data_IF_598244043714
#
_entry.id   IF_598244043714
#
_cell.length_a   1.000
_cell.length_b   1.000
_cell.length_c   1.000
_cell.angle_alpha   90.00
_cell.angle_beta   90.00
_cell.angle_gamma   90.00
#
_symmetry.space_group_name_H-M   'P 1'
#
loop_
_entity.id
_entity.type
_entity.pdbx_description
1 polymer ?
#
# COMPACT_ATOMS: atom_id res chain seq x y z
N UNK A 1 4.43 -8.73 14.44
CA UNK A 1 5.36 -6.91 14.49
C UNK A 1 6.67 -7.04 14.86
N UNK A 2 7.93 -6.18 13.78
CA UNK A 2 9.41 -6.31 13.99
C UNK A 2 9.21 -5.26 15.53
N UNK A 3 10.64 -5.23 16.59
CA UNK A 3 10.24 -4.66 17.65
C UNK A 3 10.97 -3.04 17.06
N UNK A 4 11.53 -2.86 15.99
CA UNK A 4 11.39 -1.69 14.94
C UNK A 4 10.14 -0.71 14.34
N UNK A 5 9.34 -2.11 14.34
CA UNK A 5 8.02 -1.13 13.87
C UNK A 5 7.11 -0.42 14.97
N UNK A 6 6.85 -1.56 16.03
CA UNK A 6 5.86 -1.40 16.99
C UNK A 6 6.80 -0.35 18.08
N UNK A 7 8.16 0.25 18.25
CA UNK A 7 8.65 1.14 18.17
C UNK A 7 7.96 2.54 17.65
N UNK A 8 8.29 2.60 16.49
CA UNK A 8 8.03 3.71 15.58
C UNK A 8 6.38 4.08 16.00
N UNK A 9 5.57 2.76 15.82
CA UNK A 9 4.27 2.88 15.84
C UNK A 9 3.93 3.66 17.16
N UNK A 10 4.10 3.00 18.18
CA UNK A 10 4.10 3.70 19.43
C UNK A 10 4.64 5.24 19.43
N UNK A 11 5.68 5.51 19.19
CA UNK A 11 6.24 7.16 19.13
C UNK A 11 5.29 7.99 18.27
N UNK A 12 4.64 7.68 17.13
CA UNK A 12 3.72 8.23 16.57
C UNK A 12 2.57 8.66 16.87
N UNK A 13 1.66 7.57 17.51
CA UNK A 13 0.46 7.24 17.98
C UNK A 13 0.56 7.94 19.49
N UNK A 14 1.53 8.26 20.15
CA UNK A 14 1.84 8.60 21.02
C UNK A 14 2.00 10.38 20.96
N UNK A 15 2.77 10.83 20.14
CA UNK A 15 2.80 12.27 19.50
C UNK A 15 1.42 12.84 18.97
N UNK A 16 0.51 12.15 18.20
CA UNK A 16 -0.44 12.49 16.94
C UNK A 16 -1.30 12.34 17.31
N UNK A 17 -1.63 11.02 18.62
CA UNK A 17 -3.39 10.91 18.88
C UNK A 17 -3.59 9.34 18.64
N UNK A 18 -4.76 9.23 17.92
CA UNK A 18 -5.29 8.13 17.17
C UNK A 18 -4.32 7.47 16.14
N UNK A 19 -4.68 6.66 15.79
CA UNK A 19 -4.16 5.87 14.03
C UNK A 19 -4.93 6.53 13.41
N UNK A 20 -6.21 7.02 13.46
CA UNK A 20 -7.60 6.73 12.55
C UNK A 20 -7.23 8.29 12.92
N UNK A 21 -6.67 8.95 13.64
CA UNK A 21 -6.52 10.74 12.88
C UNK A 21 -5.61 11.23 12.26
N UNK A 22 -4.70 10.21 12.25
CA UNK A 22 -3.29 10.00 11.51
C UNK A 22 -3.71 9.83 10.33
N UNK A 23 -4.00 8.85 9.69
CA UNK A 23 -4.31 8.18 8.82
C UNK A 23 -5.36 8.79 8.00
N UNK A 24 -6.54 9.69 8.91
CA UNK A 24 -7.40 10.05 7.99
C UNK A 24 -7.85 11.54 7.96
N UNK A 25 -7.33 12.16 9.23
CA UNK A 25 -8.08 13.23 9.48
C UNK A 25 -6.81 15.17 9.15
N UNK A 26 -5.73 14.28 10.37
CA UNK A 26 -4.58 15.58 10.45
C UNK A 26 -4.43 16.08 8.98
N UNK A 27 -4.01 17.45 9.03
CA UNK A 27 -3.51 18.00 7.81
C UNK A 27 -2.02 17.54 7.36
N UNK A 28 -1.69 17.30 5.91
CA UNK A 28 -0.32 16.60 5.86
C UNK A 28 0.86 18.04 5.93
N UNK A 29 0.45 19.16 5.99
CA UNK A 29 1.38 20.59 6.78
C UNK A 29 1.70 19.42 8.01
N UNK A 30 0.72 19.52 8.72
CA UNK A 30 1.03 19.12 10.03
C UNK A 30 1.59 17.82 10.54
N UNK A 31 1.70 16.91 9.71
CA UNK A 31 2.69 15.80 9.88
C UNK A 31 3.57 15.81 9.05
N UNK A 32 4.16 16.86 8.50
CA UNK A 32 5.80 16.87 7.56
C UNK A 32 6.81 17.37 8.82
N UNK A 33 5.86 17.91 9.60
CA UNK A 33 7.53 18.21 11.20
C UNK A 33 7.29 17.06 11.97
N UNK A 34 6.71 16.18 11.80
CA UNK A 34 6.88 14.65 12.88
C UNK A 34 7.69 13.21 11.95
N UNK A 35 7.12 13.28 10.45
CA UNK A 35 7.37 12.51 9.56
C UNK A 35 8.43 12.73 8.62
N UNK A 36 9.14 11.38 8.36
CA UNK A 36 10.37 11.56 7.79
C UNK A 36 9.47 12.12 5.91
N UNK A 37 9.74 12.56 4.90
CA UNK A 37 9.16 12.89 4.11
C UNK A 37 8.61 11.33 3.32
N UNK A 38 9.48 10.09 3.15
CA UNK A 38 8.84 9.24 2.66
C UNK A 38 7.87 8.62 3.07
N UNK A 39 7.57 8.63 4.31
CA UNK A 39 6.04 8.51 5.08
C UNK A 39 5.20 9.22 4.51
N UNK A 40 5.75 10.64 4.87
CA UNK A 40 4.19 11.05 4.20
C UNK A 40 3.67 11.40 3.36
N UNK A 41 4.69 11.55 2.40
CA UNK A 41 4.43 10.94 0.82
C UNK A 41 3.38 9.59 0.71
N UNK A 42 4.01 8.51 1.58
CA UNK A 42 3.15 7.47 1.92
C UNK A 42 1.67 7.24 2.11
N UNK A 43 1.72 8.38 3.38
CA UNK A 43 0.30 9.01 3.78
C UNK A 43 -0.49 9.17 2.94
N UNK A 44 -0.08 10.52 2.07
CA UNK A 44 -0.77 11.50 0.59
C UNK A 44 -1.27 10.29 -0.19
N UNK A 45 -0.32 9.60 -0.81
CA UNK A 45 -0.68 8.50 -1.67
C UNK A 45 -1.86 7.58 -1.34
N UNK A 46 -2.09 7.23 -0.12
CA UNK A 46 -3.19 6.28 0.22
C UNK A 46 -4.11 6.98 0.08
N UNK A 47 -4.19 8.17 1.27
CA UNK A 47 -5.44 9.16 1.06
C UNK A 47 -5.90 9.18 -0.51
N UNK A 48 -4.53 9.79 -1.28
CA UNK A 48 -5.67 10.01 -2.60
C UNK A 48 -5.99 9.00 -3.64
N UNK A 49 -5.70 8.01 -3.14
CA UNK A 49 -5.72 6.60 -4.02
C UNK A 49 -4.81 6.54 -4.66
N UNK A 50 -3.83 7.01 -4.94
CA UNK A 50 -2.48 6.98 -5.86
C UNK A 50 -1.30 6.14 -5.79
N UNK A 51 -1.97 4.68 -5.21
CA UNK A 51 -1.46 3.64 -5.52
C UNK A 51 -1.71 2.69 -6.15
N UNK A 52 -0.48 1.54 -6.39
CA UNK A 52 -1.38 0.15 -7.13
C UNK A 52 -1.72 -0.62 -6.64
N UNK A 53 -2.79 -0.63 -6.60
CA UNK A 53 -3.67 -2.21 -6.21
C UNK A 53 -4.06 -3.60 -7.42
N UNK A 54 -3.30 -4.43 -7.19
CA UNK A 54 -3.60 -5.75 -7.49
C UNK A 54 -4.78 -6.45 -6.93
N UNK A 55 -5.99 -6.42 -7.16
CA UNK A 55 -6.79 -7.34 -6.59
C UNK A 55 -6.51 -8.91 -6.02
N UNK A 56 -7.06 -9.75 -5.09
CA UNK A 56 -7.01 -11.12 -4.81
C UNK A 56 -7.81 -11.58 -5.70
N UNK A 57 -8.17 -12.96 -5.29
CA UNK A 57 -8.78 -13.97 -5.82
C UNK A 57 -9.21 -14.94 -4.97
N UNK A 58 -10.43 -16.17 -4.52
CA UNK A 58 -10.59 -16.98 -4.83
C UNK A 58 -9.49 -17.12 -3.14
N UNK A 59 -9.93 -16.18 -1.91
CA UNK A 59 -9.24 -16.11 -0.58
C UNK A 59 -8.09 -15.30 -0.66
N UNK A 60 -7.30 -15.35 -1.50
CA UNK A 60 -5.82 -14.88 -1.33
C UNK A 60 -5.80 -12.98 -1.57
N UNK A 61 -5.18 -12.26 -0.53
CA UNK A 61 -5.40 -11.51 -0.55
C UNK A 61 -4.77 -10.38 -1.80
N UNK A 62 -5.15 -9.54 -2.06
CA UNK A 62 -4.49 -8.50 -2.76
C UNK A 62 -3.27 -8.04 -2.43
N UNK A 63 -2.83 -6.99 -3.56
CA UNK A 63 -0.96 -6.43 -3.15
C UNK A 63 -1.22 -5.27 -3.62
N UNK A 64 -0.82 -4.59 -2.43
CA UNK A 64 -0.70 -2.99 -2.49
C UNK A 64 0.96 -2.61 -2.69
N UNK A 65 0.73 -2.06 -3.21
CA UNK A 65 2.40 -1.16 -3.34
C UNK A 65 2.17 0.48 -3.55
N UNK A 66 2.71 1.19 -2.86
CA UNK A 66 2.36 3.01 -2.55
C UNK A 66 3.72 3.32 -3.88
N UNK A 67 4.56 3.06 -3.87
CA UNK A 67 5.98 4.11 -4.60
C UNK A 67 5.89 2.96 -5.94
N UNK A 68 6.26 2.13 -6.08
CA UNK A 68 6.48 1.17 -7.49
C UNK A 68 4.98 0.55 -7.65
N UNK A 69 5.02 0.35 -9.24
CA UNK A 69 4.11 -0.88 -9.71
C UNK A 69 4.65 -2.20 -9.26
N UNK A 70 3.56 -3.05 -9.23
CA UNK A 70 3.25 -4.51 -9.34
C UNK A 70 4.18 -5.02 -10.19
N UNK A 71 5.69 -6.13 -9.82
CA UNK A 71 6.13 -6.60 -10.43
C UNK A 71 4.72 -7.26 -11.29
N UNK A 72 5.11 -7.48 -12.41
CA UNK A 72 4.15 -8.48 -13.77
C UNK A 72 4.77 -9.95 -13.41
N UNK A 73 4.00 -10.64 -12.46
CA UNK A 73 4.01 -11.80 -12.54
C UNK A 73 3.26 -12.51 -13.96
N UNK A 74 3.81 -11.91 -15.17
CA UNK A 74 3.47 -12.53 -16.30
C UNK A 74 3.24 -13.75 -15.99
N UNK A 75 2.75 -14.69 -16.96
CA UNK A 75 1.85 -15.88 -16.72
C UNK A 75 3.29 -16.82 -16.57
N UNK A 76 3.64 -17.70 -15.60
CA UNK A 76 4.48 -18.53 -15.93
C UNK A 76 3.27 -19.80 -16.39
N UNK A 77 2.76 -19.68 -16.54
CA UNK A 77 1.33 -20.62 -17.08
C UNK A 77 1.48 -20.67 -18.43
N UNK A 78 1.76 -21.82 -19.03
CA UNK A 78 1.31 -22.84 -20.51
C UNK A 78 0.92 -21.51 -21.42
N UNK A 79 1.37 -20.88 -22.90
CA UNK A 79 0.50 -20.23 -23.92
C UNK A 79 -0.42 -21.52 -23.98
N UNK A 80 -2.06 -20.83 -23.62
CA UNK A 80 -2.75 -21.37 -24.06
C UNK A 80 -2.98 -21.47 -25.70
N UNK A 81 -3.11 -22.54 -26.21
CA UNK A 81 -3.49 -22.43 -27.79
C UNK A 81 -5.00 -22.69 -27.93
N UNK A 82 -5.39 -21.62 -28.87
CA UNK A 82 -7.01 -21.95 -29.16
C UNK A 82 -7.59 -22.93 -29.49
N UNK A 83 -8.66 -23.78 -28.69
CA UNK A 83 -9.09 -24.97 -29.08
C UNK A 83 -9.93 -25.36 -30.27
N UNK A 84 -10.42 -23.86 -30.65
CA UNK A 84 -11.43 -24.20 -31.52
C UNK A 84 -10.83 -23.79 -32.69
N UNK A 85 -9.86 -24.35 -33.98
CA UNK A 85 -9.78 -24.24 -34.85
C UNK A 85 -11.25 -23.93 -35.77
N UNK A 86 -11.37 -22.90 -36.11
CA UNK A 86 -12.70 -22.87 -37.51
C UNK A 86 -12.69 -23.79 -38.49
N UNK A 87 -14.06 -24.51 -38.86
CA UNK A 87 -14.38 -25.23 -39.53
C UNK A 87 -14.83 -24.15 -40.80
#
# INVERSE_FOLDING_TARGET
>A
MSPSVEKLYKQYTSLIGTEFDLLLKMDLKELERVFPSKLLEGIKRVREGKIFAKPGYDGEYGIIKIFEPPEELGPQGLKQQSLFSLQ
#
